data_IF_875312602199
#
_entry.id   IF_875312602199
#
_cell.length_a   1.000
_cell.length_b   1.000
_cell.length_c   1.000
_cell.angle_alpha   90.00
_cell.angle_beta   90.00
_cell.angle_gamma   90.00
#
_symmetry.space_group_name_H-M   'P 1'
#
loop_
_entity.id
_entity.type
_entity.pdbx_description
1 polymer ?
#
# COMPACT_ATOMS: atom_id res chain seq x y z
N UNK A 1 -7.53 8.77 -8.15
CA UNK A 1 -7.93 9.05 -6.68
C UNK A 1 -8.17 7.79 -5.68
N UNK A 2 -8.33 6.42 -6.11
CA UNK A 2 -8.51 5.51 -5.76
C UNK A 2 -7.99 5.58 -4.03
N UNK A 3 -6.24 5.87 -3.99
CA UNK A 3 -5.25 5.84 -3.15
C UNK A 3 -5.71 6.87 -1.99
N UNK A 4 -6.57 8.04 -2.58
CA UNK A 4 -6.60 8.97 -1.32
C UNK A 4 -8.16 8.28 -0.23
N UNK A 5 -9.10 7.77 -1.21
CA UNK A 5 -10.24 7.60 -0.77
C UNK A 5 -9.76 5.76 0.47
N UNK A 6 -9.06 5.06 -0.08
CA UNK A 6 -8.05 4.07 0.73
C UNK A 6 -7.23 4.96 2.00
N UNK A 7 -6.30 5.92 1.89
CA UNK A 7 -5.60 6.71 2.68
C UNK A 7 -6.47 7.21 3.71
N UNK A 8 -8.02 7.99 3.30
CA UNK A 8 -8.76 8.96 4.65
C UNK A 8 -9.91 7.59 4.81
N UNK A 9 -10.03 6.45 4.48
CA UNK A 9 -10.93 5.57 4.96
C UNK A 9 -9.96 4.70 6.07
N UNK A 10 -8.82 4.72 6.21
CA UNK A 10 -8.12 4.06 6.31
C UNK A 10 -7.54 4.65 8.38
N UNK A 11 -7.62 6.36 7.82
CA UNK A 11 -7.29 6.83 8.89
C UNK A 11 -8.32 6.69 10.04
N UNK A 12 -9.65 7.34 9.16
CA UNK A 12 -10.84 6.86 10.42
C UNK A 12 -11.25 6.02 10.58
N UNK A 13 -10.36 4.43 10.70
CA UNK A 13 -10.54 3.79 11.32
C UNK A 13 -9.53 3.20 12.37
N UNK A 14 -8.88 3.81 12.02
CA UNK A 14 -7.69 3.77 12.98
C UNK A 14 -7.54 5.00 14.21
N UNK A 15 -8.80 6.30 13.99
CA UNK A 15 -8.40 7.23 15.22
C UNK A 15 -9.71 6.56 15.83
N UNK A 16 -10.47 5.89 14.87
CA UNK A 16 -12.02 5.68 16.01
C UNK A 16 -11.44 4.13 16.37
N UNK A 17 -10.53 3.59 16.13
CA UNK A 17 -9.91 2.40 17.57
C UNK A 17 -8.58 2.95 17.98
N UNK A 18 -8.62 4.38 18.34
CA UNK A 18 -7.50 5.16 19.18
C UNK A 18 -5.91 4.74 18.52
N UNK A 19 -5.70 4.52 17.39
CA UNK A 19 -4.03 4.32 16.61
C UNK A 19 -3.79 5.15 15.93
N UNK A 20 -2.61 5.38 16.43
CA UNK A 20 -1.66 6.16 15.38
C UNK A 20 -1.83 6.13 13.72
N UNK A 21 -1.92 7.11 13.15
CA UNK A 21 -1.97 7.19 11.87
C UNK A 21 -1.17 8.26 10.88
N UNK A 22 0.33 7.88 11.83
CA UNK A 22 1.46 8.88 10.99
C UNK A 22 2.29 8.02 9.87
N UNK A 23 2.17 6.44 9.47
CA UNK A 23 2.64 5.65 8.36
C UNK A 23 2.01 4.78 7.78
N UNK A 24 0.87 5.50 6.91
CA UNK A 24 0.10 4.74 5.82
C UNK A 24 1.15 4.09 4.81
N UNK A 25 0.99 2.68 4.64
CA UNK A 25 1.64 2.14 3.36
C UNK A 25 0.87 1.68 2.61
N UNK A 26 0.90 1.10 1.36
CA UNK A 26 0.34 0.50 -0.20
C UNK A 26 1.48 -0.72 -0.51
N UNK A 27 0.54 -1.14 -0.40
CA UNK A 27 1.22 -3.03 -1.03
C UNK A 27 0.82 -3.04 -2.87
N UNK A 28 1.87 -3.65 -3.33
CA UNK A 28 1.72 -3.42 -4.62
C UNK A 28 2.42 -4.86 -5.13
N UNK A 29 2.80 -4.54 -6.83
CA UNK A 29 3.62 -5.48 -7.61
C UNK A 29 4.50 -4.48 -8.28
N UNK A 30 4.81 -4.89 -9.45
CA UNK A 30 5.53 -3.71 -10.33
C UNK A 30 4.31 -2.48 -11.04
N UNK A 31 3.91 -1.44 -10.21
CA UNK A 31 3.59 -0.53 -10.84
C UNK A 31 3.62 0.20 -11.55
N UNK A 32 2.79 0.96 -11.85
CA UNK A 32 3.25 1.91 -12.73
C UNK A 32 3.44 3.39 -12.76
N UNK A 33 3.95 4.19 -12.80
CA UNK A 33 4.31 5.41 -11.81
C UNK A 33 3.84 6.44 -11.63
N UNK A 34 2.28 6.45 -11.81
CA UNK A 34 1.55 7.06 -10.75
C UNK A 34 1.20 6.68 -9.28
N UNK A 35 1.79 5.25 -8.84
CA UNK A 35 1.59 4.80 -7.68
C UNK A 35 3.08 5.31 -7.10
N UNK A 36 3.94 5.36 -7.90
CA UNK A 36 5.16 5.93 -6.86
C UNK A 36 5.01 7.55 -6.77
N UNK A 37 4.19 8.39 -7.57
CA UNK A 37 3.78 9.61 -7.61
C UNK A 37 3.05 9.92 -6.32
N UNK A 38 1.86 8.92 -6.25
CA UNK A 38 0.74 9.19 -5.34
C UNK A 38 1.74 8.96 -3.49
N UNK A 39 2.42 7.59 -3.63
CA UNK A 39 3.26 7.58 -2.22
C UNK A 39 3.95 8.67 -2.07
N UNK A 40 4.56 9.36 -2.72
CA UNK A 40 5.46 10.35 -2.99
C UNK A 40 4.53 11.84 -2.06
N UNK A 41 3.99 12.28 -3.16
CA UNK A 41 3.20 13.33 -2.47
C UNK A 41 1.90 13.72 -1.74
N UNK A 42 1.65 11.83 -0.93
CA UNK A 42 0.39 11.98 0.00
C UNK A 42 0.80 10.85 1.45
N UNK A 43 3.01 11.09 1.20
CA UNK A 43 3.95 10.60 2.18
C UNK A 43 2.94 9.15 2.73
N UNK A 44 2.62 7.93 1.74
CA UNK A 44 2.75 6.63 2.17
C UNK A 44 3.63 6.17 1.65
N UNK A 45 3.93 5.19 2.66
CA UNK A 45 5.03 3.92 2.16
C UNK A 45 4.67 3.04 1.09
N UNK A 46 5.64 2.90 0.03
CA UNK A 46 5.42 2.18 -0.64
C UNK A 46 6.35 1.14 -0.76
N UNK A 47 5.13 -0.44 -0.65
CA UNK A 47 5.81 -1.76 -0.72
C UNK A 47 5.75 -2.30 -1.74
N UNK A 48 6.33 -2.16 -2.39
CA UNK A 48 6.81 -3.05 -3.74
C UNK A 48 6.99 -4.29 -3.88
N UNK A 49 6.55 -5.23 -4.29
CA UNK A 49 7.00 -6.56 -4.17
C UNK A 49 7.73 -6.59 -5.37
N UNK A 50 9.42 -7.00 -5.61
CA UNK A 50 9.99 -7.00 -6.45
C UNK A 50 9.73 -8.24 -7.25
N UNK A 51 10.19 -7.92 -8.67
CA UNK A 51 9.71 -8.91 -9.65
C UNK A 51 11.73 -9.68 -9.43
N UNK A 52 11.36 -11.25 -9.35
CA UNK A 52 12.26 -11.87 -9.57
C UNK A 52 12.41 -12.96 -10.86
N UNK A 53 13.36 -13.75 -11.53
CA UNK A 53 13.40 -14.53 -12.54
C UNK A 53 12.50 -15.21 -12.32
N UNK A 54 11.25 -15.80 -13.49
CA UNK A 54 10.57 -16.30 -13.24
C UNK A 54 9.48 -16.56 -12.41
N UNK A 55 9.01 -15.15 -11.77
CA UNK A 55 8.06 -14.81 -10.85
C UNK A 55 8.18 -13.31 -11.34
N UNK A 56 7.44 -12.91 -11.89
CA UNK A 56 7.28 -11.32 -12.75
C UNK A 56 5.94 -10.61 -12.14
N UNK A 57 5.27 -11.00 -11.17
CA UNK A 57 4.18 -10.50 -10.31
C UNK A 57 3.79 -10.30 -9.09
N UNK A 58 3.27 -9.70 -8.86
CA UNK A 58 3.37 -10.26 -6.96
C UNK A 58 2.03 -10.90 -7.21
N UNK A 59 2.73 -12.06 -5.72
CA UNK A 59 1.45 -13.25 -5.69
C UNK A 59 1.11 -12.94 -4.49
N UNK A 60 0.28 -13.85 -4.01
CA UNK A 60 -0.77 -13.81 -2.78
C UNK A 60 0.31 -13.61 -1.51
N UNK A 61 1.22 -14.75 -1.75
CA UNK A 61 2.17 -14.95 -0.13
C UNK A 61 2.78 -14.07 -0.14
N UNK A 62 3.71 -13.19 -0.52
CA UNK A 62 4.70 -11.96 -0.45
C UNK A 62 3.88 -10.72 -0.35
N UNK A 63 2.47 -10.64 -0.66
CA UNK A 63 1.13 -9.50 -0.55
C UNK A 63 1.26 -9.85 1.23
N UNK A 64 0.29 -11.26 1.61
CA UNK A 64 0.56 -11.25 2.89
C UNK A 64 1.49 -10.68 3.73
N UNK A 65 2.52 -11.40 3.46
CA UNK A 65 3.24 -10.91 3.91
C UNK A 65 4.28 -9.14 4.17
N UNK A 66 3.42 -8.69 3.08
CA UNK A 66 4.28 -7.30 3.29
C UNK A 66 2.75 -6.24 3.71
N UNK A 67 1.69 -7.24 4.04
CA UNK A 67 0.28 -6.12 4.88
C UNK A 67 0.59 -6.28 6.63
N UNK A 68 0.20 -4.91 7.19
CA UNK A 68 0.31 -4.75 8.41
C UNK A 68 -1.08 -3.93 8.65
N UNK A 69 -1.16 -3.83 9.62
CA UNK A 69 -2.55 -2.38 10.36
C UNK A 69 -2.34 -1.52 9.56
N UNK A 70 -0.90 -0.98 9.56
CA UNK A 70 -0.92 0.49 9.01
C UNK A 70 -1.25 0.36 6.99
N UNK A 71 -1.60 -0.70 6.47
CA UNK A 71 -2.04 -0.57 5.12
C UNK A 71 -2.81 -0.40 4.68
N UNK A 72 -2.92 0.76 4.03
CA UNK A 72 -4.40 1.05 3.50
C UNK A 72 -5.35 0.46 2.44
N UNK A 73 -4.60 -0.44 1.43
CA UNK A 73 -4.85 -1.09 0.71
C UNK A 73 -3.83 -1.85 -0.16
N UNK A 74 -3.98 -2.98 -0.91
CA UNK A 74 -3.25 -3.64 -1.95
C UNK A 74 -3.92 -3.17 -3.30
N UNK A 75 -3.04 -2.92 -4.03
CA UNK A 75 -3.19 -2.46 -5.76
C UNK A 75 -2.50 -3.82 -6.53
N UNK A 76 -3.15 -4.77 -7.28
CA UNK A 76 -3.20 -6.29 -7.96
C UNK A 76 -2.33 -5.23 -9.23
N UNK A 77 -1.51 -5.71 -9.89
CA UNK A 77 -0.59 -5.74 -11.01
C UNK A 77 0.31 -6.98 -11.65
#
# INVERSE_FOLDING_TARGET
LGGMAMKWRWRKRMEAAGKPTDKPNLVCGPVQICWHKFARYWDVELREIPMRPGQLFMDPKRMIEACDENTIGVVPT
#
